data_IF_151262432264
#
_entry.id   IF_151262432264
#
_cell.length_a   1.000
_cell.length_b   1.000
_cell.length_c   1.000
_cell.angle_alpha   90.00
_cell.angle_beta   90.00
_cell.angle_gamma   90.00
#
_symmetry.space_group_name_H-M   'P 1'
#
loop_
_entity.id
_entity.type
_entity.pdbx_description
1 polymer ?
#
# COMPACT_ATOMS: atom_id res chain seq x y z
N UNK A 1 6.98 -0.08 17.57
CA UNK A 1 6.76 0.38 16.29
C UNK A 1 5.95 -1.18 15.62
N UNK A 2 5.43 -0.59 14.77
CA UNK A 2 4.75 -1.87 13.72
C UNK A 2 5.49 -2.63 12.84
N UNK A 3 6.61 -2.04 13.05
CA UNK A 3 7.91 -3.11 11.94
C UNK A 3 8.96 -3.83 12.84
N UNK A 4 8.59 -3.31 14.20
CA UNK A 4 9.07 -4.72 15.53
C UNK A 4 8.50 -5.72 15.50
N UNK A 5 6.65 -5.64 15.31
CA UNK A 5 6.28 -6.56 15.69
C UNK A 5 6.15 -7.67 14.45
N UNK A 6 6.34 -6.30 12.71
CA UNK A 6 6.35 -7.80 11.43
C UNK A 6 8.23 -7.98 11.46
N UNK A 7 9.15 -7.71 12.05
CA UNK A 7 10.18 -8.45 12.22
C UNK A 7 10.45 -9.87 13.03
N UNK A 8 9.69 -9.46 14.07
CA UNK A 8 9.23 -11.04 14.87
C UNK A 8 8.35 -11.62 14.62
N UNK A 9 7.95 -11.77 13.60
CA UNK A 9 6.50 -12.42 12.99
C UNK A 9 6.50 -13.44 12.16
N UNK A 10 6.34 -14.78 12.98
CA UNK A 10 6.45 -15.57 11.71
C UNK A 10 5.58 -15.90 10.92
N UNK A 11 4.35 -15.39 10.83
CA UNK A 11 2.75 -15.15 10.52
C UNK A 11 1.83 -14.28 10.76
N UNK A 12 1.50 -13.54 9.87
CA UNK A 12 0.37 -12.07 10.74
C UNK A 12 -0.93 -12.33 9.99
N UNK A 13 -2.16 -11.38 11.03
CA UNK A 13 -3.39 -11.54 10.60
C UNK A 13 -3.15 -9.72 10.47
N UNK A 14 -3.72 -9.39 9.51
CA UNK A 14 -3.33 -7.85 8.72
C UNK A 14 -4.54 -7.46 8.25
N UNK A 15 -5.00 -6.14 8.69
CA UNK A 15 -6.26 -5.26 8.22
C UNK A 15 -5.81 -4.83 6.61
N UNK A 16 -6.62 -4.84 5.98
CA UNK A 16 -6.31 -4.25 4.48
C UNK A 16 -6.02 -2.65 4.47
N UNK A 17 -5.12 -2.40 3.63
CA UNK A 17 -4.82 -1.10 3.69
C UNK A 17 -3.27 -0.74 3.97
N UNK A 18 -2.49 -0.30 3.83
CA UNK A 18 -0.37 0.01 3.93
C UNK A 18 -0.16 -1.07 5.10
N UNK A 19 -0.46 -1.48 6.18
CA UNK A 19 -0.32 -2.45 6.79
C UNK A 19 0.12 -3.66 5.70
N UNK A 20 -0.57 -4.20 4.80
CA UNK A 20 -0.41 -4.85 3.90
C UNK A 20 0.95 -4.73 3.23
N UNK A 21 1.58 -3.67 3.02
CA UNK A 21 2.58 -3.30 2.40
C UNK A 21 3.85 -3.86 3.36
N UNK A 22 3.61 -2.77 4.39
CA UNK A 22 4.62 -2.99 5.64
C UNK A 22 5.12 -4.79 5.52
N UNK A 23 3.73 -5.30 6.11
CA UNK A 23 4.16 -6.76 6.02
C UNK A 23 4.62 -7.50 4.85
N UNK A 24 4.53 -7.20 3.47
CA UNK A 24 5.14 -7.49 2.05
C UNK A 24 6.72 -6.90 2.45
N UNK A 25 7.20 -5.38 2.75
CA UNK A 25 8.59 -5.21 3.25
C UNK A 25 9.48 -6.17 4.06
N UNK A 26 8.90 -6.73 5.45
CA UNK A 26 9.06 -7.35 6.01
C UNK A 26 9.05 -8.66 5.50
N UNK A 27 9.02 -9.17 4.32
CA UNK A 27 8.12 -10.22 3.79
C UNK A 27 7.27 -11.19 4.87
N UNK A 28 6.70 -11.26 5.71
CA UNK A 28 6.06 -11.67 6.25
C UNK A 28 4.95 -12.07 6.75
N UNK A 29 4.75 -13.80 6.00
CA UNK A 29 3.32 -14.71 5.60
C UNK A 29 2.24 -14.31 6.15
N UNK A 30 0.75 -13.70 5.39
CA UNK A 30 -0.61 -13.03 6.27
C UNK A 30 -1.53 -13.59 5.72
N UNK A 31 -2.70 -13.21 6.33
CA UNK A 31 -3.90 -13.62 6.10
C UNK A 31 -4.63 -11.87 5.99
N UNK A 32 -4.77 -11.30 5.25
CA UNK A 32 -5.62 -9.66 5.05
C UNK A 32 -6.92 -9.86 5.63
N UNK A 33 -7.77 -9.41 6.69
CA UNK A 33 -8.83 -9.09 6.31
C UNK A 33 -9.65 -7.83 6.88
N UNK A 34 -10.81 -7.77 6.31
CA UNK A 34 -11.89 -6.54 6.10
C UNK A 34 -12.90 -6.81 6.12
N UNK A 35 -12.96 -5.91 7.34
CA UNK A 35 -14.86 -5.76 7.49
C UNK A 35 -14.83 -4.39 7.18
N UNK A 36 -15.96 -3.69 6.71
CA UNK A 36 -16.82 -2.27 7.29
C UNK A 36 -18.20 -2.10 6.91
N UNK A 37 -18.72 -1.18 7.25
CA UNK A 37 -20.61 -1.39 7.47
C UNK A 37 -20.88 -1.98 6.21
N UNK A 38 -22.33 -2.28 6.00
CA UNK A 38 -23.01 -3.52 5.25
C UNK A 38 -23.02 -1.90 3.78
N UNK A 39 -23.43 -0.82 4.61
CA UNK A 39 -23.54 -0.33 3.52
C UNK A 39 -22.46 0.81 2.10
N UNK A 40 -21.46 0.90 3.55
CA UNK A 40 -20.24 0.98 2.89
C UNK A 40 -19.85 0.11 1.69
N UNK A 41 -19.86 -1.61 2.27
CA UNK A 41 -19.40 -2.21 1.32
C UNK A 41 -20.11 -2.66 0.26
N UNK A 42 -21.70 -2.56 0.13
CA UNK A 42 -22.60 -2.41 -1.01
C UNK A 42 -21.89 -1.38 -2.33
N UNK A 43 -21.27 -0.24 -1.84
CA UNK A 43 -21.39 1.40 -2.40
C UNK A 43 -20.09 1.05 -3.06
N UNK A 44 -19.06 0.65 -2.27
CA UNK A 44 -17.47 0.34 -2.38
C UNK A 44 -17.88 -1.00 -3.84
N UNK A 45 -18.30 -1.89 -3.62
CA UNK A 45 -18.55 -2.77 -5.00
C UNK A 45 -18.90 -2.86 -5.86
N UNK A 46 -19.87 -1.69 -6.03
CA UNK A 46 -20.64 -0.98 -7.20
C UNK A 46 -19.98 -0.21 -7.76
N UNK A 47 -18.92 0.30 -7.24
CA UNK A 47 -18.22 1.67 -7.98
C UNK A 47 -16.67 0.93 -8.38
N UNK A 48 -16.41 0.04 -7.17
CA UNK A 48 -14.83 -0.47 -7.45
C UNK A 48 -14.61 -2.02 -7.93
N UNK A 49 -13.92 -2.17 -9.50
CA UNK A 49 -13.90 -3.08 -10.29
C UNK A 49 -12.52 -3.59 -10.14
N UNK A 50 -11.95 -3.75 -8.57
CA UNK A 50 -10.95 -4.37 -8.36
C UNK A 50 -10.67 -5.81 -7.90
N UNK A 51 -9.71 -6.68 -8.29
CA UNK A 51 -10.13 -8.17 -8.14
C UNK A 51 -9.56 -8.25 -6.95
N UNK A 52 -8.80 -7.59 -5.95
CA UNK A 52 -8.22 -7.70 -4.69
C UNK A 52 -8.17 -6.35 -3.28
N UNK A 53 -8.19 -6.23 -2.33
CA UNK A 53 -8.42 -5.21 -1.63
C UNK A 53 -7.37 -5.06 -0.92
N UNK A 54 -6.25 -5.88 -0.84
CA UNK A 54 -4.78 -6.22 0.16
C UNK A 54 -3.98 -5.20 -1.09
N UNK A 55 -3.47 -4.10 -0.74
CA UNK A 55 -2.22 -3.38 -1.59
C UNK A 55 -0.94 -4.15 -2.06
N UNK A 56 -0.81 -5.21 -1.42
CA UNK A 56 0.38 -6.30 -1.67
C UNK A 56 -0.11 -7.23 -3.21
N UNK A 57 -1.47 -7.63 -2.81
CA UNK A 57 -2.15 -8.59 -3.98
C UNK A 57 -2.02 -7.46 -5.18
N UNK A 58 -2.49 -6.14 -5.11
CA UNK A 58 -2.63 -5.39 -6.25
C UNK A 58 -1.60 -4.79 -6.92
N UNK A 59 -0.31 -4.72 -5.95
CA UNK A 59 0.80 -4.56 -6.53
C UNK A 59 1.40 -5.78 -7.05
N UNK A 60 1.41 -6.99 -6.67
CA UNK A 60 1.27 -8.01 -6.81
C UNK A 60 0.86 -8.35 -8.19
N UNK A 61 -0.69 -7.81 -8.96
CA UNK A 61 -1.26 -7.94 -10.06
C UNK A 61 -1.89 -9.56 -9.93
N UNK A 62 -2.19 -9.88 -8.38
CA UNK A 62 -1.81 -11.45 -8.50
C UNK A 62 -2.11 -11.72 -7.11
N UNK A 63 -4.08 -12.36 -6.60
CA UNK A 63 -3.90 -12.79 -5.08
C UNK A 63 -2.93 -13.54 -4.75
N UNK A 64 -2.45 -13.36 -4.38
CA UNK A 64 -1.77 -14.88 -3.46
C UNK A 64 -1.48 -14.83 -2.23
N UNK A 65 -2.01 -13.56 -1.93
CA UNK A 65 -2.52 -13.55 -0.21
C UNK A 65 -3.89 -13.33 0.28
N UNK A 66 -4.00 -14.51 0.85
CA UNK A 66 -5.30 -14.69 1.01
C UNK A 66 -6.35 -13.58 1.57
N UNK A 67 -7.60 -13.51 1.17
CA UNK A 67 -8.24 -12.08 1.75
C UNK A 67 -9.71 -12.46 1.94
N UNK A 68 -10.11 -12.42 3.51
CA UNK A 68 -11.16 -12.70 3.91
C UNK A 68 -12.11 -11.44 4.11
N UNK A 69 -13.03 -11.57 3.36
CA UNK A 69 -13.91 -10.00 3.03
C UNK A 69 -15.34 -10.48 3.86
N UNK A 70 -15.90 -9.19 4.37
CA UNK A 70 -17.30 -9.21 5.19
C UNK A 70 -17.26 -10.59 6.23
N UNK A 71 -18.70 -11.52 5.81
CA UNK A 71 -18.86 -12.69 5.91
C UNK A 71 -17.49 -13.64 5.94
N UNK A 72 -16.28 -13.48 5.69
CA UNK A 72 -15.60 -14.58 5.75
C UNK A 72 -14.55 -13.76 6.61
N UNK A 73 -15.03 -12.12 7.55
CA UNK A 73 -14.42 -12.59 8.34
C UNK A 73 -14.30 -12.86 10.22
N UNK A 74 -14.57 -14.25 10.37
CA UNK A 74 -14.94 -15.08 11.77
C UNK A 74 -13.42 -15.92 12.06
N UNK A 75 -13.44 -16.24 13.45
CA UNK A 75 -12.33 -16.32 14.21
C UNK A 75 -11.97 -17.90 13.36
N UNK A 76 -13.16 -18.38 13.02
CA UNK A 76 -12.86 -20.23 12.46
C UNK A 76 -11.63 -20.30 11.05
N UNK A 77 -12.26 -19.14 10.35
CA UNK A 77 -11.73 -18.48 8.87
C UNK A 77 -10.44 -18.40 9.18
N UNK A 78 -9.91 -17.11 10.03
CA UNK A 78 -9.15 -16.73 10.01
C UNK A 78 -8.12 -18.27 10.45
N UNK A 79 -8.54 -18.52 12.16
CA UNK A 79 -7.97 -19.79 12.17
C UNK A 79 -7.04 -20.95 11.09
N UNK A 80 -8.08 -20.96 10.24
CA UNK A 80 -8.22 -22.40 9.22
C UNK A 80 -6.55 -21.91 8.67
N UNK A 81 -7.32 -20.35 7.66
CA UNK A 81 -6.01 -20.03 7.44
C UNK A 81 -4.61 -19.60 7.96
N UNK A 82 -4.87 -19.74 8.94
CA UNK A 82 -3.40 -19.51 10.15
C UNK A 82 -2.93 -21.01 10.24
N UNK A 83 -3.76 -21.33 9.90
CA UNK A 83 -2.94 -23.02 10.90
C UNK A 83 -2.64 -23.78 9.50
N UNK A 84 -3.64 -23.31 8.00
CA UNK A 84 -3.08 -23.63 6.63
C UNK A 84 -1.09 -22.85 6.74
N UNK A 85 -1.19 -21.74 6.84
CA UNK A 85 0.22 -21.20 6.85
C UNK A 85 1.27 -21.71 7.75
N UNK A 86 0.81 -22.14 9.26
CA UNK A 86 1.78 -22.88 10.07
C UNK A 86 2.12 -24.33 9.26
N UNK A 87 1.24 -25.04 8.98
CA UNK A 87 1.73 -26.46 8.39
C UNK A 87 2.58 -26.71 7.30
N UNK A 88 1.75 -26.09 6.46
CA UNK A 88 2.37 -26.00 4.82
C UNK A 88 3.86 -24.80 4.90
N UNK A 89 5.06 -25.70 4.80
CA UNK A 89 6.41 -24.56 5.16
C UNK A 89 6.41 -24.42 3.80
N UNK A 90 5.81 -25.03 2.82
CA UNK A 90 6.25 -24.70 0.95
C UNK A 90 5.29 -23.33 0.41
N UNK A 91 3.97 -23.68 1.15
CA UNK A 91 3.07 -22.55 0.60
C UNK A 91 3.32 -21.21 1.60
N UNK A 92 3.99 -21.20 3.03
CA UNK A 92 4.69 -20.37 3.22
C UNK A 92 5.78 -19.52 2.64
N UNK A 93 6.55 -20.54 2.50
CA UNK A 93 8.04 -19.71 1.65
C UNK A 93 7.69 -19.51 0.23
N UNK A 94 6.49 -19.86 -0.56
CA UNK A 94 6.09 -19.33 -1.83
C UNK A 94 5.81 -18.03 -1.54
N UNK A 95 4.42 -17.91 -0.58
CA UNK A 95 3.89 -16.54 0.02
C UNK A 95 5.64 -15.42 0.29
N UNK A 96 6.02 -15.80 1.25
CA UNK A 96 7.73 -14.96 1.29
C UNK A 96 8.42 -14.45 0.33
N UNK A 97 8.17 -15.83 -1.14
CA UNK A 97 9.33 -14.90 -2.74
C UNK A 97 8.33 -14.47 -3.08
N UNK A 98 6.82 -14.17 -3.04
CA UNK A 98 5.70 -13.06 -3.76
C UNK A 98 6.04 -12.08 -2.72
N UNK A 99 6.24 -11.94 -1.65
CA UNK A 99 6.06 -10.35 -0.91
C UNK A 99 7.46 -10.32 -1.12
N UNK A 100 8.81 -10.55 -1.44
CA UNK A 100 9.97 -10.01 -1.65
C UNK A 100 9.74 -9.66 -3.33
N UNK A 101 8.98 -10.03 -3.86
CA UNK A 101 9.13 -9.06 -5.60
C UNK A 101 7.73 -8.17 -5.08
N UNK A 102 7.05 -8.11 -4.70
CA UNK A 102 6.53 -6.85 -4.15
C UNK A 102 6.97 -5.84 -3.76
N UNK A 103 8.16 -6.64 -2.65
CA UNK A 103 9.16 -5.50 -2.06
C UNK A 103 9.90 -4.48 -2.96
N UNK A 104 10.19 -5.61 -4.19
CA UNK A 104 11.48 -5.10 -4.86
C UNK A 104 10.73 -4.30 -6.11
N UNK A 105 9.11 -3.82 -6.10
CA UNK A 105 8.45 -3.07 -6.78
C UNK A 105 7.76 -2.13 -6.17
N UNK A 106 7.83 -2.18 -4.72
CA UNK A 106 7.86 -0.69 -4.27
C UNK A 106 8.97 0.57 -4.36
N UNK A 107 10.33 0.48 -4.61
CA UNK A 107 10.83 1.07 -5.25
C UNK A 107 11.90 1.20 -4.04
N UNK A 108 12.68 1.88 -4.16
CA UNK A 108 13.80 2.59 -3.20
C UNK A 108 13.57 3.22 -1.84
N UNK A 109 13.88 2.84 -0.62
CA UNK A 109 14.15 4.20 0.45
C UNK A 109 14.16 5.93 -0.50
N UNK A 110 13.43 6.78 0.66
CA UNK A 110 13.61 8.04 0.17
C UNK A 110 12.40 8.91 -0.79
N UNK A 111 11.34 8.13 -0.75
CA UNK A 111 10.40 8.70 -1.07
C UNK A 111 10.03 10.28 -1.06
N UNK A 112 10.04 10.32 -0.05
CA UNK A 112 10.07 11.60 0.75
C UNK A 112 10.96 12.75 0.40
N UNK A 113 12.08 12.37 0.24
CA UNK A 113 12.90 13.53 0.10
C UNK A 113 12.86 13.78 -1.28
N UNK A 114 12.35 12.35 -2.36
CA UNK A 114 12.06 13.25 -3.82
C UNK A 114 10.83 13.55 -3.94
N UNK A 115 9.46 13.60 -3.14
CA UNK A 115 8.72 14.53 -3.07
C UNK A 115 9.06 16.13 -2.42
N UNK A 116 9.94 15.97 -1.39
CA UNK A 116 10.62 17.70 -1.08
C UNK A 116 11.08 18.17 -2.23
N UNK A 117 11.71 17.79 -2.76
CA UNK A 117 13.10 17.63 -3.93
C UNK A 117 12.09 18.20 -5.20
N UNK A 118 11.35 17.71 -5.57
CA UNK A 118 9.76 17.86 -6.73
C UNK A 118 8.89 19.66 -6.14
N UNK A 119 8.66 19.55 -4.99
CA UNK A 119 7.73 20.25 -4.83
C UNK A 119 8.45 21.47 -4.04
N UNK A 120 10.31 21.47 -3.68
CA UNK A 120 10.77 23.08 -3.91
C UNK A 120 11.59 23.33 -5.50
N UNK A 121 11.29 22.60 -5.97
CA UNK A 121 11.76 22.54 -7.49
C UNK A 121 10.22 23.47 -8.17
N UNK A 122 9.15 22.88 -8.07
CA UNK A 122 7.96 23.66 -8.13
C UNK A 122 7.43 24.73 -7.89
N UNK A 123 8.21 25.31 -7.06
CA UNK A 123 7.77 26.65 -5.67
C UNK A 123 9.12 27.35 -7.06
N UNK A 124 10.37 27.07 -6.54
CA UNK A 124 11.32 28.03 -7.29
C UNK A 124 10.94 28.43 -8.66
N UNK A 125 10.08 27.53 -9.35
CA UNK A 125 9.95 27.91 -10.94
C UNK A 125 8.62 28.60 -10.75
N UNK A 126 7.60 28.74 -9.73
CA UNK A 126 6.66 29.60 -9.63
C UNK A 126 7.26 30.75 -9.36
N UNK A 127 8.08 30.64 -8.52
CA UNK A 127 8.35 32.06 -7.69
C UNK A 127 9.43 32.94 -9.00
N UNK A 128 10.02 32.28 -9.79
CA UNK A 128 11.02 32.95 -11.14
C UNK A 128 10.31 33.26 -12.04
N UNK A 129 9.06 32.77 -12.59
CA UNK A 129 7.69 33.08 -13.40
C UNK A 129 7.29 34.52 -12.95
N UNK A 130 6.73 34.31 -11.82
CA UNK A 130 5.76 35.73 -10.95
C UNK A 130 6.63 37.07 -10.83
N UNK A 131 8.41 36.94 -10.70
CA UNK A 131 8.90 37.65 -10.90
C UNK A 131 9.48 38.23 -12.02
N UNK A 132 9.48 37.29 -13.30
CA UNK A 132 9.51 37.80 -14.64
C UNK A 132 8.36 38.78 -15.44
N UNK A 133 6.93 37.64 -14.44
CA UNK A 133 6.09 38.39 -15.39
C UNK A 133 5.27 39.90 -14.67
N UNK A 134 5.86 40.03 -12.90
CA UNK A 134 5.94 41.50 -12.60
C UNK A 134 7.44 42.18 -12.97
N UNK A 135 8.18 42.07 -13.31
CA UNK A 135 9.39 43.17 -14.01
C UNK A 135 8.91 43.33 -15.63
N UNK A 136 7.95 42.45 -16.48
CA UNK A 136 7.60 42.33 -17.73
C UNK A 136 5.99 43.17 -17.73
N UNK A 137 5.83 43.63 -16.91
CA UNK A 137 4.60 44.37 -16.41
C UNK A 137 5.35 45.75 -16.17
N UNK A 138 6.29 45.66 -15.20
CA UNK A 138 6.93 47.18 -14.97
C UNK A 138 7.47 47.83 -15.74
N UNK A 139 8.38 47.00 -16.86
CA UNK A 139 8.76 47.66 -17.98
C UNK A 139 7.82 47.95 -19.23
N UNK A 140 6.76 47.90 -19.49
CA UNK A 140 5.53 48.76 -19.62
C UNK A 140 5.37 49.59 -19.60
N UNK A 141 6.54 50.69 -19.40
CA UNK A 141 5.77 52.40 -19.72
C UNK A 141 4.12 52.77 -20.69
N UNK A 142 3.61 53.19 -20.09
CA UNK A 142 2.47 53.69 -21.45
C UNK A 142 2.88 54.98 -22.29
N UNK A 143 2.66 54.60 -23.38
CA UNK A 143 2.87 56.04 -24.64
C UNK A 143 2.12 57.23 -24.22
#
# INVERSE_FOLDING_TARGET
>A
TVYDVFENADIAVVASGTATLQGALAAVPMVVVYKVSWISYILAKSLVRVKSISLANIVADEPFIPELIQKEVSPLRIAEELRRLLRDAHTREKMRQELRVVSGRLGTPGASDRAASIIFRVLHQTQARGQEESLKAALRVPA
#
